data_IF_251758525555
#
_entry.id   IF_251758525555
#
_cell.length_a   1.000
_cell.length_b   1.000
_cell.length_c   1.000
_cell.angle_alpha   90.00
_cell.angle_beta   90.00
_cell.angle_gamma   90.00
#
_symmetry.space_group_name_H-M   'P 1'
#
loop_
_entity.id
_entity.type
_entity.pdbx_description
1 polymer ?
#
# COMPACT_ATOMS: atom_id res chain seq x y z
N UNK A 1 18.33 6.34 -15.46
CA UNK A 1 19.33 7.26 -14.57
C UNK A 1 19.74 9.42 -15.30
N UNK A 2 18.88 9.05 -15.88
CA UNK A 2 18.93 10.62 -16.73
C UNK A 2 17.59 11.52 -16.93
N UNK A 3 16.51 11.28 -15.92
CA UNK A 3 15.07 12.25 -15.96
C UNK A 3 14.96 13.09 -15.04
N UNK A 4 16.06 13.44 -13.81
CA UNK A 4 15.73 14.68 -13.16
C UNK A 4 15.39 15.66 -13.77
N UNK A 5 16.06 16.25 -14.86
CA UNK A 5 15.77 17.44 -15.36
C UNK A 5 14.43 17.62 -16.33
N UNK A 6 13.33 16.46 -16.79
CA UNK A 6 12.69 16.76 -17.42
C UNK A 6 11.26 17.12 -16.69
N UNK A 7 11.03 17.09 -15.83
CA UNK A 7 9.68 17.21 -14.69
C UNK A 7 9.21 18.65 -15.00
N UNK A 8 10.09 19.77 -15.03
CA UNK A 8 9.77 21.51 -15.30
C UNK A 8 8.60 21.66 -16.81
N UNK A 9 9.32 20.88 -17.72
CA UNK A 9 8.62 21.03 -19.37
C UNK A 9 7.72 20.03 -19.85
N UNK A 10 7.48 18.55 -19.16
CA UNK A 10 6.48 17.86 -19.03
C UNK A 10 6.12 17.44 -17.86
N UNK A 11 4.44 17.65 -17.93
CA UNK A 11 3.48 17.86 -16.69
C UNK A 11 3.78 15.97 -16.09
N UNK A 12 3.77 16.00 -14.64
CA UNK A 12 4.21 14.61 -14.36
C UNK A 12 3.43 13.42 -14.88
N UNK A 13 1.74 13.41 -15.16
CA UNK A 13 0.99 12.96 -16.11
C UNK A 13 1.49 12.53 -17.21
N UNK A 14 2.12 13.48 -18.19
CA UNK A 14 2.97 12.86 -19.44
C UNK A 14 3.73 12.14 -19.70
N UNK A 15 4.99 12.06 -18.14
CA UNK A 15 6.04 11.62 -18.49
C UNK A 15 5.65 9.90 -17.80
N UNK A 16 4.62 9.72 -17.34
CA UNK A 16 4.30 8.50 -16.54
C UNK A 16 3.77 7.28 -17.38
N UNK A 17 2.75 8.32 -18.13
CA UNK A 17 1.68 7.51 -19.26
C UNK A 17 2.44 6.98 -20.12
N UNK A 18 3.70 7.75 -20.73
CA UNK A 18 5.12 6.98 -21.80
C UNK A 18 5.46 5.71 -21.49
N UNK A 19 5.84 5.28 -20.00
CA UNK A 19 6.44 4.14 -19.56
C UNK A 19 6.06 3.48 -18.70
N UNK A 20 4.51 3.38 -18.45
CA UNK A 20 4.10 2.10 -17.60
C UNK A 20 3.99 1.10 -17.89
N UNK A 21 4.03 1.56 -19.96
CA UNK A 21 3.72 -0.37 -20.19
C UNK A 21 5.19 -1.11 -20.10
N UNK A 22 6.29 -0.49 -19.72
CA UNK A 22 7.84 -1.12 -19.60
C UNK A 22 8.36 -1.04 -18.46
N UNK A 23 7.63 -1.06 -17.61
CA UNK A 23 7.82 -0.91 -16.32
C UNK A 23 9.39 -0.18 -15.50
N UNK A 24 9.31 0.95 -15.83
CA UNK A 24 10.36 1.76 -15.83
C UNK A 24 9.92 3.02 -14.47
N UNK A 25 10.77 2.79 -13.82
CA UNK A 25 10.42 3.72 -13.02
C UNK A 25 10.78 4.99 -12.91
N UNK A 26 9.77 5.82 -13.17
CA UNK A 26 9.98 7.33 -13.39
C UNK A 26 9.27 8.54 -12.09
N UNK A 27 10.34 9.04 -11.31
CA UNK A 27 10.04 9.73 -10.68
C UNK A 27 11.08 10.66 -9.95
N UNK A 28 9.83 12.36 -10.04
CA UNK A 28 10.04 13.45 -9.21
C UNK A 28 11.19 13.22 -8.20
N UNK A 29 12.76 13.48 -8.18
CA UNK A 29 13.32 13.53 -6.34
C UNK A 29 13.04 15.27 -5.93
N UNK A 30 12.93 15.48 -4.67
CA UNK A 30 13.13 16.48 -3.83
C UNK A 30 14.32 16.19 -3.23
N UNK A 31 15.54 17.06 -3.41
CA UNK A 31 16.55 17.01 -3.14
C UNK A 31 16.92 17.21 -1.94
N UNK A 32 15.41 18.19 -1.15
CA UNK A 32 15.80 18.21 0.14
C UNK A 32 14.94 17.76 1.03
N UNK A 33 14.27 16.67 0.83
CA UNK A 33 13.33 15.31 1.52
C UNK A 33 14.31 14.93 2.39
N UNK A 34 13.94 15.36 3.31
CA UNK A 34 14.26 14.36 4.84
C UNK A 34 13.16 13.11 5.48
N UNK A 35 13.88 12.43 6.20
CA UNK A 35 12.99 11.30 6.86
C UNK A 35 12.59 12.38 8.01
N UNK A 36 13.48 13.31 8.68
CA UNK A 36 12.91 14.22 9.85
C UNK A 36 11.30 15.36 9.11
N UNK A 37 11.06 15.22 8.10
CA UNK A 37 10.11 15.62 7.66
C UNK A 37 8.80 14.61 8.30
N UNK A 38 8.79 13.46 8.33
CA UNK A 38 7.75 12.35 8.92
C UNK A 38 8.16 12.11 10.15
N UNK A 39 6.89 11.62 10.56
CA UNK A 39 6.60 10.79 12.00
C UNK A 39 6.00 9.86 11.16
N UNK A 40 5.23 9.71 10.60
CA UNK A 40 4.30 8.33 10.21
C UNK A 40 4.02 7.51 8.93
N UNK A 41 3.89 6.58 8.83
CA UNK A 41 4.02 5.85 7.48
C UNK A 41 2.58 4.42 7.64
N UNK A 42 1.33 5.15 6.89
CA UNK A 42 -0.05 3.92 6.41
C UNK A 42 0.56 3.53 5.41
N UNK A 43 0.23 2.03 5.56
CA UNK A 43 0.66 0.95 4.31
C UNK A 43 -0.87 0.31 4.22
N UNK A 44 -0.84 0.30 2.74
CA UNK A 44 -2.06 -0.87 2.51
C UNK A 44 -1.12 -2.14 2.34
N UNK A 45 -2.01 -3.12 2.83
CA UNK A 45 -1.41 -4.96 2.99
C UNK A 45 -1.38 -5.30 1.54
N UNK A 46 -2.37 -6.09 0.99
CA UNK A 46 -2.72 -7.01 0.31
C UNK A 46 -1.73 -6.19 -1.04
N UNK A 47 -1.41 -6.92 -2.33
CA UNK A 47 -0.49 -6.68 -3.02
C UNK A 47 0.96 -5.71 -3.39
N UNK A 48 0.46 -4.92 -1.97
CA UNK A 48 1.17 -3.65 -1.52
C UNK A 48 2.63 -4.08 -0.32
N UNK A 49 2.37 -4.60 0.97
CA UNK A 49 3.05 -5.31 1.79
C UNK A 49 3.23 -6.65 1.58
N UNK A 50 2.23 -7.28 1.27
CA UNK A 50 2.68 -8.94 0.60
C UNK A 50 2.55 -9.23 -0.62
N UNK A 51 2.53 -10.46 -1.20
CA UNK A 51 2.43 -10.50 -2.91
C UNK A 51 1.10 -10.92 -2.95
N UNK A 52 -0.10 -10.96 -2.38
CA UNK A 52 -1.05 -11.87 -2.46
C UNK A 52 -2.91 -11.11 -2.16
N UNK A 53 -3.46 -11.25 -2.55
CA UNK A 53 -4.56 -11.12 -2.20
C UNK A 53 -5.15 -12.02 -1.31
N UNK A 54 -5.91 -11.60 0.16
CA UNK A 54 -6.08 -12.45 0.84
C UNK A 54 -7.20 -12.93 0.75
N UNK A 55 -8.66 -12.98 0.32
CA UNK A 55 -9.59 -13.09 -0.06
C UNK A 55 -9.45 -13.92 -1.26
N UNK A 56 -8.51 -13.69 -2.01
CA UNK A 56 -8.70 -14.49 -3.04
C UNK A 56 -8.26 -16.35 -3.31
N UNK A 57 -6.72 -15.64 -2.21
CA UNK A 57 -6.07 -16.97 -2.05
C UNK A 57 -7.02 -18.01 -0.76
N UNK A 58 -7.91 -16.88 -0.37
CA UNK A 58 -8.97 -17.97 0.80
C UNK A 58 -9.65 -18.42 -0.16
N UNK A 59 -10.38 -18.04 -1.11
CA UNK A 59 -11.28 -18.42 -1.76
C UNK A 59 -10.81 -19.33 -2.65
N UNK A 60 -9.57 -19.94 -3.06
CA UNK A 60 -8.73 -20.92 -3.65
C UNK A 60 -8.63 -21.89 -2.94
N UNK A 61 -8.50 -21.96 -1.82
CA UNK A 61 -8.27 -22.68 -0.84
C UNK A 61 -10.42 -23.10 -0.86
N UNK A 62 -10.78 -22.39 -0.25
CA UNK A 62 -12.09 -22.90 -0.04
C UNK A 62 -12.79 -23.07 -1.51
N UNK A 63 -12.46 -23.50 -2.74
CA UNK A 63 -12.82 -24.13 -3.64
C UNK A 63 -14.06 -23.01 -4.46
N UNK A 64 -13.97 -21.82 -4.27
CA UNK A 64 -14.92 -20.86 -4.59
C UNK A 64 -14.14 -19.65 -5.25
N UNK A 65 -12.99 -19.91 -5.93
CA UNK A 65 -12.12 -18.78 -5.99
C UNK A 65 -12.53 -18.30 -6.96
N UNK A 66 -13.41 -19.15 -8.32
CA UNK A 66 -14.06 -18.43 -9.29
C UNK A 66 -15.32 -17.57 -9.70
N UNK A 67 -16.02 -18.01 -7.85
CA UNK A 67 -17.32 -17.47 -8.11
C UNK A 67 -16.67 -15.54 -7.26
N UNK A 68 -15.66 -15.81 -6.44
CA UNK A 68 -15.10 -14.47 -5.83
C UNK A 68 -14.26 -13.62 -7.10
N UNK A 69 -13.64 -14.37 -8.17
CA UNK A 69 -13.01 -13.52 -8.94
C UNK A 69 -14.35 -12.55 -9.89
N UNK A 70 -15.40 -13.44 -10.05
CA UNK A 70 -16.24 -12.86 -10.62
C UNK A 70 -16.73 -11.47 -10.50
N UNK A 71 -16.91 -11.73 -8.82
CA UNK A 71 -17.58 -10.26 -7.98
C UNK A 71 -16.40 -9.56 -8.21
N UNK A 72 -15.94 -9.94 -7.97
CA UNK A 72 -14.14 -9.16 -8.06
C UNK A 72 -14.31 -7.97 -9.51
N UNK A 73 -14.29 -9.03 -10.94
CA UNK A 73 -14.45 -7.99 -12.46
C UNK A 73 -15.86 -7.57 -12.44
N UNK A 74 -16.79 -7.90 -11.39
CA UNK A 74 -18.11 -7.34 -11.46
C UNK A 74 -18.27 -5.64 -11.26
N UNK A 75 -17.26 -5.73 -9.93
CA UNK A 75 -16.95 -4.59 -9.27
C UNK A 75 -16.20 -3.35 -10.15
N UNK A 76 -14.97 -4.29 -10.50
CA UNK A 76 -13.98 -3.59 -11.56
C UNK A 76 -14.97 -2.97 -12.96
N UNK A 77 -16.10 -3.41 -13.40
CA UNK A 77 -16.69 -2.81 -14.37
C UNK A 77 -17.67 -2.14 -13.85
N UNK A 78 -17.82 -1.55 -12.87
CA UNK A 78 -18.76 -0.58 -12.04
C UNK A 78 -19.89 -1.45 -12.30
N UNK A 79 -20.68 -2.84 -11.86
CA UNK A 79 -21.60 -3.28 -12.20
C UNK A 79 -22.07 -3.11 -10.46
N UNK A 80 -21.18 -3.47 -9.86
CA UNK A 80 -20.79 -3.30 -8.51
C UNK A 80 -20.31 -1.96 -7.96
N UNK A 81 -21.54 -1.01 -7.86
CA UNK A 81 -20.20 0.89 -7.59
C UNK A 81 -19.75 0.59 -5.92
N UNK A 82 -20.68 -0.78 -5.45
CA UNK A 82 -20.10 0.00 -3.23
C UNK A 82 -19.21 -1.22 -3.40
N UNK A 83 -18.15 -0.80 -2.72
CA UNK A 83 -16.86 -1.63 -2.18
C UNK A 83 -17.48 -2.39 -1.21
N UNK A 84 -18.04 -2.21 -0.10
CA UNK A 84 -19.02 -2.70 0.97
C UNK A 84 -19.48 -3.98 0.56
N UNK A 85 -20.41 -3.56 -0.65
CA UNK A 85 -21.64 -4.43 -0.54
C UNK A 85 -20.74 -5.84 -1.52
N UNK A 86 -19.60 -5.07 -2.37
CA UNK A 86 -18.45 -6.40 -3.28
C UNK A 86 -17.98 -7.26 -2.24
N UNK A 87 -17.34 -6.62 -0.70
CA UNK A 87 -16.72 -7.39 -0.08
C UNK A 87 -17.39 -8.33 0.80
N UNK A 88 -18.66 -7.91 1.16
CA UNK A 88 -19.62 -8.56 1.67
C UNK A 88 -20.21 -9.80 0.72
N UNK A 89 -19.93 -10.08 -0.34
CA UNK A 89 -20.41 -10.45 -1.65
C UNK A 89 -19.55 -11.89 -1.73
N UNK A 90 -18.25 -11.38 -1.34
CA UNK A 90 -16.93 -12.32 -1.51
C UNK A 90 -16.68 -13.08 0.20
N UNK A 91 -17.08 -12.48 0.99
CA UNK A 91 -16.91 -13.15 2.50
C UNK A 91 -18.73 -13.41 2.74
N UNK A 92 -18.89 -13.84 1.97
CA UNK A 92 -20.45 -14.89 2.06
C UNK A 92 -20.12 -15.92 1.50
N UNK A 93 -19.45 -16.44 0.67
CA UNK A 93 -18.82 -16.77 -0.46
C UNK A 93 -17.82 -17.90 0.80
N UNK A 94 -16.87 -17.67 1.70
CA UNK A 94 -16.31 -17.91 2.49
C UNK A 94 -17.21 -18.77 3.57
N UNK A 95 -18.63 -19.05 3.62
CA UNK A 95 -18.92 -19.50 4.92
C UNK A 95 -19.06 -20.98 4.85
N UNK A 96 -18.81 -21.52 5.83
CA UNK A 96 -18.97 -22.59 6.78
C UNK A 96 -17.10 -23.15 6.42
N UNK A 97 -16.22 -22.35 6.09
CA UNK A 97 -14.76 -22.92 5.74
C UNK A 97 -14.16 -22.77 7.76
N UNK A 98 -13.51 -23.66 7.92
CA UNK A 98 -12.68 -23.79 9.00
C UNK A 98 -12.02 -22.50 9.12
N UNK A 99 -12.00 -21.47 10.55
CA UNK A 99 -10.93 -21.00 10.66
C UNK A 99 -9.78 -20.82 10.31
N UNK A 100 -9.32 -21.73 10.18
CA UNK A 100 -7.47 -22.47 10.00
C UNK A 100 -7.28 -22.34 8.85
N UNK A 101 -8.25 -22.17 7.58
CA UNK A 101 -7.74 -21.44 6.07
C UNK A 101 -7.06 -20.16 6.27
N UNK A 102 -7.38 -19.22 7.51
CA UNK A 102 -6.31 -18.02 7.48
C UNK A 102 -5.12 -18.89 8.24
N UNK A 103 -5.01 -19.35 8.89
CA UNK A 103 -3.43 -19.81 9.29
C UNK A 103 -2.97 -20.48 7.96
N UNK A 104 -3.88 -21.48 7.78
CA UNK A 104 -3.16 -22.26 6.16
C UNK A 104 -2.74 -20.94 4.90
N UNK A 105 -3.03 -20.41 5.25
CA UNK A 105 -3.14 -18.33 4.08
C UNK A 105 -1.34 -17.94 5.01
N UNK A 106 -1.35 -18.06 6.16
CA UNK A 106 0.16 -17.23 6.79
C UNK A 106 0.80 -18.13 6.51
N UNK A 107 0.96 -19.67 7.05
CA UNK A 107 1.89 -20.22 6.79
C UNK A 107 2.37 -20.91 5.32
N UNK A 108 1.93 -21.11 4.01
CA UNK A 108 1.66 -21.67 2.93
C UNK A 108 2.07 -20.04 1.76
N UNK A 109 1.34 -19.00 2.27
CA UNK A 109 1.38 -18.11 0.94
C UNK A 109 1.88 -16.73 1.62
N UNK A 110 2.27 -16.49 2.55
CA UNK A 110 2.41 -15.04 3.55
C UNK A 110 3.84 -14.79 3.19
N UNK A 111 3.71 -13.95 2.16
CA UNK A 111 5.38 -13.40 1.52
C UNK A 111 5.23 -12.12 1.27
N UNK A 112 6.28 -11.08 1.72
CA UNK A 112 6.44 -9.92 1.73
C UNK A 112 6.67 -9.95 0.79
N UNK A 113 6.59 -8.29 -0.30
CA UNK A 113 6.82 -8.00 -1.14
C UNK A 113 8.42 -7.37 -0.99
N UNK A 114 9.16 -7.41 -2.03
CA UNK A 114 10.46 -7.09 -2.65
C UNK A 114 10.81 -5.87 -2.08
N UNK A 115 11.89 -5.88 -1.40
CA UNK A 115 11.87 -4.26 -0.76
C UNK A 115 11.30 -3.64 0.90
N UNK A 116 10.46 -4.50 1.29
CA UNK A 116 9.68 -4.09 2.47
C UNK A 116 10.10 -4.47 3.50
N UNK A 117 11.04 -5.13 3.74
CA UNK A 117 11.43 -5.75 4.95
C UNK A 117 12.80 -4.97 5.52
N UNK A 118 13.20 -4.19 4.01
CA UNK A 118 14.56 -2.89 4.16
C UNK A 118 13.81 -1.57 4.57
N UNK A 119 13.04 -1.84 3.48
CA UNK A 119 12.00 -0.13 3.33
C UNK A 119 11.74 0.10 5.40
N UNK A 120 10.91 -0.72 5.65
CA UNK A 120 10.50 -0.52 6.79
C UNK A 120 11.41 -0.87 8.38
N UNK A 121 12.48 -1.42 8.27
CA UNK A 121 13.49 -1.44 8.84
C UNK A 121 14.41 0.08 9.07
N UNK A 122 14.53 -0.14 7.94
CA UNK A 122 14.87 2.00 7.78
C UNK A 122 13.94 2.70 8.55
N UNK A 123 12.76 2.98 8.04
CA UNK A 123 11.52 3.79 8.70
C UNK A 123 11.57 3.53 10.11
N UNK A 124 11.47 2.66 10.83
CA UNK A 124 12.05 1.91 12.71
C UNK A 124 12.72 2.78 12.82
N UNK A 125 14.23 2.58 12.28
CA UNK A 125 15.63 3.28 12.74
C UNK A 125 15.39 5.05 12.49
N UNK A 126 14.27 5.19 11.62
CA UNK A 126 14.12 6.85 12.03
C UNK A 126 13.11 7.19 12.53
N UNK A 127 12.34 6.08 13.59
CA UNK A 127 11.97 6.79 14.61
C UNK A 127 10.56 6.63 13.99
N UNK A 128 10.00 6.80 12.62
CA UNK A 128 8.94 6.58 12.26
C UNK A 128 7.86 5.65 12.67
N UNK A 129 6.39 6.08 13.26
CA UNK A 129 5.45 5.29 13.25
C UNK A 129 5.31 4.54 12.11
N UNK A 130 4.37 3.41 12.20
CA UNK A 130 4.29 2.34 11.40
C UNK A 130 2.81 1.58 11.42
N UNK A 131 1.53 2.12 10.85
CA UNK A 131 0.42 1.41 10.48
C UNK A 131 -0.19 1.00 9.38
N UNK A 132 -0.93 -0.48 9.38
CA UNK A 132 -1.20 -1.14 7.96
C UNK A 132 -2.67 -0.96 8.70
N UNK A 133 -3.09 -0.71 7.14
CA UNK A 133 -4.67 -0.08 6.84
C UNK A 133 -5.37 -1.07 6.03
N UNK A 134 -5.68 -1.74 6.35
CA UNK A 134 -5.97 -2.79 5.46
C UNK A 134 -7.84 -3.05 5.22
N UNK A 135 -8.35 -3.35 4.03
CA UNK A 135 -8.90 -4.16 3.78
C UNK A 135 -9.36 -5.30 3.67
N UNK A 136 -7.96 -6.37 3.98
CA UNK A 136 -7.90 -7.65 4.37
C UNK A 136 -8.37 -8.08 6.28
N UNK A 137 -8.49 -9.09 6.58
CA UNK A 137 -8.93 -9.82 7.52
C UNK A 137 -7.74 -9.98 8.59
N UNK A 138 -8.20 -9.80 9.91
CA UNK A 138 -7.82 -9.91 11.72
C UNK A 138 -7.73 -12.01 11.39
N UNK A 139 -6.41 -12.15 11.38
CA UNK A 139 -5.12 -12.37 11.89
C UNK A 139 -4.07 -12.24 10.89
N UNK A 140 -4.89 -12.12 9.83
CA UNK A 140 -3.37 -12.35 8.54
C UNK A 140 -2.82 -11.01 9.10
N UNK A 141 -3.87 -9.66 9.28
CA UNK A 141 -3.13 -8.52 9.12
C UNK A 141 -2.08 -8.09 10.67
N UNK A 142 -2.39 -9.11 11.36
CA UNK A 142 -1.90 -8.69 12.57
C UNK A 142 -0.52 -9.54 12.40
N UNK A 143 -0.44 -10.98 11.65
CA UNK A 143 0.79 -11.61 11.57
C UNK A 143 1.76 -10.46 10.53
N UNK A 144 1.34 -9.80 9.71
CA UNK A 144 1.75 -9.07 8.67
C UNK A 144 2.42 -7.59 10.01
N UNK A 145 1.92 -7.16 10.43
CA UNK A 145 1.91 -6.07 10.93
C UNK A 145 2.85 -6.28 12.05
N UNK A 146 2.78 -7.58 12.34
CA UNK A 146 4.22 -8.38 13.17
C UNK A 146 5.47 -8.42 12.53
N UNK A 147 5.82 -9.01 11.40
CA UNK A 147 6.70 -9.31 10.32
C UNK A 147 7.52 -7.89 9.79
N UNK A 148 6.83 -6.58 9.65
CA UNK A 148 7.28 -5.69 9.78
C UNK A 148 7.34 -4.54 10.96
N UNK A 149 7.01 -5.41 12.00
CA UNK A 149 6.98 -4.52 13.36
C UNK A 149 6.28 -3.10 13.28
N UNK A 150 5.28 -3.09 12.65
CA UNK A 150 4.55 -1.95 13.00
C UNK A 150 3.65 -1.32 14.52
N UNK A 151 3.22 -0.04 14.83
CA UNK A 151 2.77 0.19 16.27
C UNK A 151 1.55 -0.08 16.22
N UNK A 152 0.56 -0.02 14.66
CA UNK A 152 -0.63 -0.24 15.08
C UNK A 152 -1.16 -1.28 13.48
N UNK A 153 -2.20 -1.84 13.81
CA UNK A 153 -3.21 -2.01 12.58
C UNK A 153 -4.47 -2.47 12.34
N UNK A 154 -5.21 -2.01 11.41
CA UNK A 154 -6.36 -1.74 11.62
C UNK A 154 -7.35 -2.62 10.05
N UNK A 155 -8.10 -3.87 10.15
CA UNK A 155 -8.33 -5.01 9.49
C UNK A 155 -9.84 -5.10 9.39
N UNK A 156 -10.62 -5.47 9.03
CA UNK A 156 -11.68 -6.48 8.93
C UNK A 156 -11.70 -7.25 10.05
N UNK A 157 -12.77 -7.72 10.33
CA UNK A 157 -13.17 -9.11 11.31
C UNK A 157 -14.01 -10.10 10.33
N UNK A 158 -13.97 -11.32 10.62
CA UNK A 158 -15.03 -12.26 9.61
C UNK A 158 -15.79 -12.51 11.01
N UNK A 159 -17.19 -13.04 10.55
CA UNK A 159 -18.18 -13.49 11.38
C UNK A 159 -17.97 -14.84 11.88
N UNK A 160 -17.99 -15.45 12.90
CA UNK A 160 -16.95 -17.13 13.20
C UNK A 160 -18.45 -17.78 14.07
N UNK A 161 -18.82 -18.96 14.04
CA UNK A 161 -19.54 -19.63 14.31
C UNK A 161 -19.14 -21.30 15.25
N UNK A 162 -19.21 -21.33 15.70
CA UNK A 162 -18.15 -22.91 16.68
C UNK A 162 -16.80 -23.21 15.55
N UNK A 163 -16.16 -22.39 15.04
CA UNK A 163 -15.15 -22.30 14.63
C UNK A 163 -15.09 -22.41 13.06
N UNK A 164 -16.22 -22.55 12.61
CA UNK A 164 -16.38 -21.89 11.43
C UNK A 164 -16.83 -20.49 10.73
N UNK A 165 -16.14 -20.01 9.54
CA UNK A 165 -16.85 -18.54 8.48
C UNK A 165 -18.40 -18.75 8.95
N UNK A 166 -19.01 -17.70 9.42
CA UNK A 166 -20.35 -17.54 9.33
C UNK A 166 -21.09 -17.07 7.77
N UNK A 167 -19.77 -16.65 7.61
CA UNK A 167 -20.37 -15.76 6.00
C UNK A 167 -20.30 -13.92 6.20
N UNK A 168 -20.28 -13.67 7.33
CA UNK A 168 -20.53 -12.17 7.52
C UNK A 168 -19.19 -11.07 8.27
N UNK A 169 -19.45 -10.15 8.57
CA UNK A 169 -18.27 -9.12 8.83
C UNK A 169 -18.69 -8.55 9.96
N UNK A 170 -17.77 -8.25 11.49
CA UNK A 170 -18.03 -8.00 12.35
C UNK A 170 -17.28 -6.65 12.03
N UNK A 171 -18.77 -5.50 12.77
CA UNK A 171 -18.04 -4.00 12.52
C UNK A 171 -18.08 -3.43 11.79
N UNK A 172 -17.79 -1.91 12.04
CA UNK A 172 -17.37 -1.28 10.35
C UNK A 172 -16.32 -1.74 9.54
N UNK A 173 -16.36 -1.86 8.30
CA UNK A 173 -15.92 -2.01 6.95
C UNK A 173 -14.68 -1.04 7.10
N UNK A 174 -13.38 -1.47 6.62
CA UNK A 174 -12.32 -0.90 6.21
C UNK A 174 -12.14 -0.53 5.25
N UNK A 175 -12.87 0.50 4.45
CA UNK A 175 -12.86 0.77 2.46
C UNK A 175 -12.42 2.02 2.70
N UNK A 176 -11.86 2.46 1.52
CA UNK A 176 -11.35 3.68 1.04
C UNK A 176 -11.26 5.27 2.00
N UNK A 177 -12.76 5.23 2.90
CA UNK A 177 -12.83 6.66 3.87
C UNK A 177 -12.42 5.87 5.03
N UNK A 178 -12.81 4.69 5.39
CA UNK A 178 -12.45 4.07 7.02
C UNK A 178 -10.61 4.67 6.60
N UNK A 179 -9.83 4.19 5.84
CA UNK A 179 -8.62 3.82 5.82
C UNK A 179 -7.75 5.13 5.91
N UNK A 180 -8.53 5.92 4.93
CA UNK A 180 -8.52 8.32 5.23
C UNK A 180 -8.49 8.28 6.26
N UNK A 181 -9.71 8.28 7.73
CA UNK A 181 -9.73 8.49 8.55
C UNK A 181 -9.36 8.22 9.76
N UNK A 182 -9.01 6.64 9.68
CA UNK A 182 -7.47 5.82 10.22
C UNK A 182 -6.19 7.00 10.36
N UNK A 183 -5.82 7.09 9.32
CA UNK A 183 -5.06 7.66 9.10
C UNK A 183 -4.40 9.09 9.82
N UNK A 184 -5.21 10.19 9.59
CA UNK A 184 -5.92 11.04 10.79
C UNK A 184 -5.79 10.80 12.11
N UNK A 185 -6.41 9.69 12.40
CA UNK A 185 -7.01 9.17 13.88
C UNK A 185 -5.78 9.42 14.50
N UNK A 186 -4.37 8.25 13.80
CA UNK A 186 -3.58 7.46 14.48
C UNK A 186 -2.77 8.50 14.07
N UNK A 187 -2.49 9.43 13.18
CA UNK A 187 -1.50 10.75 13.02
C UNK A 187 -1.75 12.06 13.94
N UNK A 188 -3.21 11.99 14.57
CA UNK A 188 -3.28 12.74 15.74
C UNK A 188 -2.79 12.15 17.17
N UNK A 189 -3.45 11.33 17.36
CA UNK A 189 -2.93 10.01 18.54
C UNK A 189 -1.74 10.09 18.86
N UNK A 190 -0.93 9.89 17.76
CA UNK A 190 0.81 10.11 18.10
C UNK A 190 1.34 11.28 17.91
N UNK A 191 0.72 12.51 17.57
CA UNK A 191 0.89 13.88 17.77
C UNK A 191 1.99 14.36 16.73
N UNK A 192 1.14 13.56 15.23
CA UNK A 192 1.71 13.68 14.16
C UNK A 192 1.06 14.60 13.12
N UNK A 193 1.63 15.58 12.25
CA UNK A 193 0.54 16.28 11.73
C UNK A 193 0.12 15.58 10.39
N UNK A 194 -0.84 15.98 9.75
CA UNK A 194 -1.18 14.69 8.37
C UNK A 194 -0.16 15.30 7.42
N UNK A 195 0.05 16.47 7.20
CA UNK A 195 1.17 17.03 5.97
C UNK A 195 2.72 16.32 6.38
N UNK A 196 2.96 15.34 7.52
CA UNK A 196 4.06 14.83 8.03
C UNK A 196 3.67 13.30 7.90
N UNK A 197 2.96 12.67 7.31
CA UNK A 197 2.67 11.48 6.88
C UNK A 197 2.94 10.97 5.46
N UNK A 198 2.92 9.57 5.73
CA UNK A 198 3.74 9.12 4.14
C UNK A 198 1.94 7.76 4.13
N UNK A 199 1.75 7.72 2.55
CA UNK A 199 0.51 6.78 2.69
C UNK A 199 1.62 5.76 1.31
N UNK A 200 1.45 4.34 1.30
CA UNK A 200 1.34 3.55 0.72
C UNK A 200 0.07 2.66 0.11
N UNK A 201 0.32 2.37 -0.50
CA UNK A 201 -1.28 1.20 -1.47
C UNK A 201 -0.77 1.40 -2.75
N UNK A 202 -1.79 0.04 -3.62
CA UNK A 202 -1.92 -0.08 -4.65
C UNK A 202 -2.70 -0.11 -5.60
N UNK A 203 -4.23 0.21 -4.76
CA UNK A 203 -5.51 0.00 -5.09
C UNK A 203 -6.27 1.19 -4.93
N UNK A 204 -7.55 1.42 -5.93
CA UNK A 204 -8.21 2.60 -5.70
C UNK A 204 -8.70 2.53 -4.54
N UNK A 205 -8.69 1.96 -3.47
CA UNK A 205 -9.51 1.95 -1.90
C UNK A 205 -8.08 2.85 -1.27
N UNK A 206 -6.91 3.04 -1.71
CA UNK A 206 -6.16 4.19 -0.88
C UNK A 206 -5.83 5.31 -1.34
N UNK A 207 -6.73 5.25 -2.61
CA UNK A 207 -6.34 7.03 -3.16
C UNK A 207 -6.71 8.08 -2.16
N UNK A 208 -7.85 7.66 -1.07
CA UNK A 208 -8.71 8.75 -0.34
C UNK A 208 -7.85 9.05 0.99
N UNK A 209 -6.79 7.71 1.46
CA UNK A 209 -5.58 7.72 2.14
C UNK A 209 -4.37 8.42 1.57
N UNK A 210 -4.10 8.16 0.47
CA UNK A 210 -2.86 8.75 -0.01
C UNK A 210 -3.13 10.04 -0.51
N UNK A 211 -4.43 10.50 -0.85
CA UNK A 211 -4.48 11.72 -1.17
C UNK A 211 -4.97 12.81 0.41
N UNK A 212 -5.00 12.37 1.18
CA UNK A 212 -4.83 12.73 2.61
C UNK A 212 -3.73 13.19 3.36
N UNK A 213 -2.69 11.95 3.38
CA UNK A 213 -1.30 12.05 3.51
C UNK A 213 0.05 13.01 2.45
N UNK A 214 0.98 13.41 3.59
CA UNK A 214 1.99 14.91 2.60
C UNK A 214 2.94 14.27 1.83
N UNK A 215 2.83 12.79 1.76
CA UNK A 215 3.72 11.76 0.72
C UNK A 215 2.61 11.07 0.19
N UNK A 216 2.30 10.76 -0.79
CA UNK A 216 2.11 9.31 -1.02
C UNK A 216 2.74 8.55 -1.95
N UNK A 217 3.03 7.40 -1.95
CA UNK A 217 3.66 6.32 -2.97
C UNK A 217 2.86 5.03 -3.31
N UNK A 218 2.87 4.76 -4.33
CA UNK A 218 2.81 3.55 -4.89
C UNK A 218 3.94 2.82 -5.64
N UNK A 219 3.09 1.31 -5.34
CA UNK A 219 4.05 0.15 -5.68
C UNK A 219 3.16 -1.12 -6.60
N UNK A 220 3.77 -1.11 -7.81
CA UNK A 220 2.95 -1.96 -9.06
C UNK A 220 1.49 -1.48 -9.17
N UNK A 221 0.81 -0.91 -8.60
CA UNK A 221 -0.31 0.01 -8.54
C UNK A 221 -0.78 -0.28 -9.81
N UNK A 222 -2.21 0.36 -10.10
CA UNK A 222 -2.84 0.02 -11.22
C UNK A 222 -2.84 1.53 -12.03
N UNK A 223 -2.80 1.69 -13.21
CA UNK A 223 -2.85 3.26 -13.73
C UNK A 223 -3.23 4.23 -13.06
N UNK A 224 -4.60 4.35 -12.44
CA UNK A 224 -4.88 5.43 -12.22
C UNK A 224 -4.40 5.98 -10.70
N UNK A 225 -3.89 4.43 -10.07
CA UNK A 225 -3.49 5.10 -8.69
C UNK A 225 -2.10 5.27 -9.17
N UNK A 226 -0.97 5.02 -10.05
CA UNK A 226 -0.06 5.11 -10.38
C UNK A 226 0.28 6.79 -11.15
N UNK A 227 -0.69 7.32 -11.77
CA UNK A 227 -1.29 8.56 -12.14
C UNK A 227 -0.99 9.40 -11.32
N UNK A 228 -1.96 8.94 -10.18
CA UNK A 228 -2.50 10.31 -8.69
C UNK A 228 -1.02 10.48 -7.70
N UNK A 229 -0.30 8.87 -7.42
CA UNK A 229 0.23 9.12 -6.61
C UNK A 229 1.83 9.96 -6.54
N UNK A 230 2.64 10.40 -5.46
CA UNK A 230 3.61 11.38 -5.88
C UNK A 230 5.07 10.67 -6.13
N UNK A 231 4.93 9.45 -5.76
CA UNK A 231 5.91 8.27 -6.22
C UNK A 231 5.05 6.78 -6.58
N UNK A 232 5.74 6.58 -7.86
CA UNK A 232 5.38 5.68 -8.35
C UNK A 232 6.48 4.46 -8.72
N UNK A 233 6.23 3.35 -8.09
CA UNK A 233 7.39 2.33 -8.31
C UNK A 233 6.89 0.82 -9.05
N UNK A 234 7.53 0.96 -10.24
CA UNK A 234 6.72 -0.25 -11.35
C UNK A 234 7.47 -1.26 -11.43
N UNK A 235 8.71 -1.08 -11.11
CA UNK A 235 10.01 -2.34 -11.59
C UNK A 235 10.82 -2.68 -10.71
N UNK A 236 10.89 -1.64 -9.69
CA UNK A 236 11.57 -1.78 -8.29
C UNK A 236 11.07 -2.88 -7.18
N UNK A 237 12.10 -2.72 -6.17
CA UNK A 237 11.05 -2.73 -4.72
C UNK A 237 10.73 -2.02 -3.87
N UNK A 238 9.80 -1.66 -3.25
CA UNK A 238 9.53 -0.71 -1.89
C UNK A 238 10.87 0.30 -1.69
N UNK A 239 11.91 -0.65 -1.47
CA UNK A 239 13.24 0.08 -1.22
C UNK A 239 13.83 0.99 -1.99
N UNK A 240 13.46 1.18 -3.07
CA UNK A 240 13.70 1.89 -4.31
C UNK A 240 13.31 3.64 -3.26
N UNK A 241 12.05 3.68 -3.02
CA UNK A 241 11.57 4.83 -1.93
C UNK A 241 13.01 5.70 -1.10
N UNK A 242 13.70 4.91 -0.48
CA UNK A 242 14.80 5.00 0.17
C UNK A 242 15.52 6.37 -0.35
N UNK A 243 15.50 5.87 -2.04
CA UNK A 243 16.65 7.06 -2.96
C UNK A 243 15.72 8.31 -2.84
N UNK A 244 14.42 8.59 -2.10
CA UNK A 244 13.79 9.60 -2.25
C UNK A 244 14.42 10.83 -1.22
N UNK A 245 15.00 10.04 -0.03
CA UNK A 245 15.49 10.87 1.40
C UNK A 245 16.99 11.45 1.07
N UNK A 246 16.95 11.91 1.45
CA UNK A 246 18.20 12.76 1.98
C UNK A 246 19.35 11.76 2.59
N UNK A 247 19.11 11.44 4.00
CA UNK A 247 19.83 10.23 4.32
C UNK A 247 20.10 9.20 4.23
N UNK A 248 19.37 8.90 3.40
CA UNK A 248 19.21 7.30 2.84
C UNK A 248 19.71 7.22 1.46
N UNK A 249 20.09 8.04 0.70
CA UNK A 249 20.04 7.87 -0.78
C UNK A 249 21.36 7.70 -0.65
N UNK A 250 21.72 6.99 -2.19
CA UNK A 250 22.90 6.08 -2.43
C UNK A 250 23.88 7.47 -2.19
N UNK A 251 25.21 7.20 -2.84
CA UNK A 251 26.09 8.20 -2.91
C UNK A 251 26.55 8.80 -4.65
N UNK A 252 26.11 7.87 -5.13
CA UNK A 252 26.25 8.00 -6.84
C UNK A 252 25.01 8.82 -6.94
N UNK A 253 24.02 8.70 -6.41
CA UNK A 253 23.00 9.45 -7.17
C UNK A 253 22.85 11.15 -5.89
N UNK A 254 23.56 11.09 -5.08
CA UNK A 254 23.66 12.78 -4.31
C UNK A 254 25.06 13.31 -4.92
N UNK A 255 26.08 12.35 -5.84
CA UNK A 255 26.96 13.07 -6.66
C UNK A 255 26.28 13.92 -7.75
N UNK A 256 25.86 12.94 -8.42
CA UNK A 256 24.87 13.27 -10.06
C UNK A 256 23.85 14.35 -9.58
N UNK A 257 23.78 14.37 -8.97
CA UNK A 257 22.33 15.71 -8.45
C UNK A 257 23.03 16.94 -7.87
N UNK A 258 24.22 16.85 -6.82
CA UNK A 258 25.26 17.70 -6.69
C UNK A 258 25.74 18.39 -8.09
N UNK A 259 26.84 17.68 -9.09
CA UNK A 259 26.74 18.26 -9.89
C UNK A 259 25.70 18.57 -11.05
N UNK A 260 24.37 18.50 -11.08
CA UNK A 260 23.33 19.03 -12.17
C UNK A 260 23.00 20.58 -11.45
N UNK A 261 22.79 21.03 -10.14
CA UNK A 261 23.03 21.66 -9.41
C UNK A 261 24.11 23.00 -9.60
N UNK A 262 25.38 22.91 -9.61
CA UNK A 262 26.91 23.43 -9.98
C UNK A 262 26.57 23.60 -11.41
N UNK A 263 25.77 22.90 -12.40
CA UNK A 263 25.10 23.22 -13.42
C UNK A 263 24.48 24.02 -13.24
N UNK A 264 23.74 24.31 -13.11
CA UNK A 264 22.17 25.45 -12.60
C UNK A 264 21.27 24.49 -13.48
N UNK A 265 21.24 23.06 -13.55
CA UNK A 265 20.30 22.55 -14.55
C UNK A 265 19.06 21.83 -13.85
N UNK A 266 18.90 21.96 -12.33
CA UNK A 266 18.08 21.67 -11.14
C UNK A 266 17.31 23.00 -10.83
#
# INVERSE_FOLDING_TARGET
>A
MLLACLTEKLGRQQIRSAWVDEAIDINAIDIERRWADFGMIAFDMDSTLITIECIDEMAQFAGCGAEVAAITEAAMRGEISDYDQSLRQRVKLLKGQRLSIMRRLIDEKLVLNPGVAKFTRVARERQLKMIVLSGGFHPIVDEVASMIQADACCANRLGEEQGYLDGSLIGPIVNAQAKAQHLKDFASQWGVEVNQTIAIGDGANDLAMMATAGLSACWRAKPLVAERADLAFLGLGLDAMLEHFEETRSPVLTQALHSLQERHLL
#
